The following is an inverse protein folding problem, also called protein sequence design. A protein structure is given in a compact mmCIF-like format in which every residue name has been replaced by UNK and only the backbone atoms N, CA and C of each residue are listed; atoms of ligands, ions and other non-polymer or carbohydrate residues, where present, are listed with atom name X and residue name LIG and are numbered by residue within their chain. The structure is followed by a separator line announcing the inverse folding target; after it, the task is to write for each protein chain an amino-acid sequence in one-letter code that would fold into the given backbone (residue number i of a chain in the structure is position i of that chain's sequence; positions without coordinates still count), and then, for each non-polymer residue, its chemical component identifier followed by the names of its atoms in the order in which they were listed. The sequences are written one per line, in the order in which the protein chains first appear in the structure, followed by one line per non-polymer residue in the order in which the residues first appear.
data_IF_346172990474
#
_entry.id   IF_346172990474
#
_cell.length_a   1.000
_cell.length_b   1.000
_cell.length_c   1.000
_cell.angle_alpha   90.00
_cell.angle_beta   90.00
_cell.angle_gamma   90.00
#
_symmetry.space_group_name_H-M   'P 1'
#
loop_
_entity.id
_entity.type
_entity.pdbx_description
1 polymer ?
#
# COMPACT_ATOMS: atom_id res chain seq x y z
N UNK A 1 -10.98 16.10 21.67
CA UNK A 1 -9.49 15.35 21.75
C UNK A 1 -9.31 16.15 20.22
N UNK A 2 -7.87 16.62 20.11
CA UNK A 2 -7.35 17.13 19.36
C UNK A 2 -5.64 16.03 18.90
N UNK A 3 -5.93 16.06 17.52
CA UNK A 3 -4.24 15.31 16.90
C UNK A 3 -4.08 16.24 15.71
N UNK A 4 -2.44 16.15 15.69
CA UNK A 4 -1.92 16.77 14.25
C UNK A 4 -1.09 16.04 13.87
N UNK A 5 -1.48 15.49 12.85
CA UNK A 5 -0.25 14.77 12.23
C UNK A 5 0.41 15.48 10.84
N UNK A 6 1.66 15.08 10.89
CA UNK A 6 2.24 16.06 10.39
C UNK A 6 3.33 15.55 9.09
N UNK A 7 3.59 15.74 7.99
CA UNK A 7 4.78 15.24 7.09
C UNK A 7 6.01 14.40 8.32
N UNK A 8 6.30 13.00 7.57
CA UNK A 8 7.94 12.78 7.91
C UNK A 8 8.89 13.64 7.11
N UNK A 9 8.47 14.64 6.44
CA UNK A 9 9.71 15.72 5.86
C UNK A 9 9.32 16.90 6.54
N UNK A 10 8.63 17.14 7.21
CA UNK A 10 7.60 18.87 8.03
C UNK A 10 9.44 18.94 8.78
N UNK A 11 9.33 20.13 9.27
CA UNK A 11 10.66 20.06 10.40
C UNK A 11 10.00 20.32 12.03
N UNK A 12 9.11 19.11 11.88
CA UNK A 12 8.75 19.48 13.48
C UNK A 12 9.33 18.18 14.12
N UNK A 13 9.11 18.62 15.44
CA UNK A 13 10.96 17.78 16.19
C UNK A 13 11.76 17.43 15.77
N UNK A 14 12.30 18.23 14.05
CA UNK A 14 13.84 17.65 13.87
C UNK A 14 14.64 18.53 14.21
N UNK A 15 15.94 18.15 14.41
CA UNK A 15 17.58 18.68 14.13
C UNK A 15 17.71 19.50 12.99
N UNK A 16 17.86 20.85 13.21
CA UNK A 16 18.41 21.64 12.74
C UNK A 16 19.39 21.12 10.90
N UNK A 17 18.93 21.71 10.01
CA UNK A 17 19.49 20.36 9.02
C UNK A 17 20.06 19.43 8.82
N UNK A 18 19.04 19.03 9.49
CA UNK A 18 19.02 16.92 8.65
C UNK A 18 18.35 16.53 7.35
N UNK A 19 19.25 15.63 6.42
CA UNK A 19 18.30 15.49 5.35
C UNK A 19 17.11 15.23 5.25
N UNK A 20 16.69 15.01 6.42
CA UNK A 20 14.92 14.58 6.50
C UNK A 20 14.27 15.67 6.64
N UNK A 21 14.87 16.83 7.01
CA UNK A 21 13.77 18.77 7.06
C UNK A 21 13.98 18.86 5.71
N UNK A 22 12.61 19.07 5.03
CA UNK A 22 12.73 19.29 3.63
C UNK A 22 11.42 20.54 4.07
N UNK A 23 10.93 20.74 4.96
CA UNK A 23 10.12 22.38 5.66
C UNK A 23 9.13 22.01 4.83
N UNK A 24 8.80 20.63 4.44
CA UNK A 24 7.00 20.10 4.27
C UNK A 24 6.10 20.72 5.08
N UNK A 25 5.36 21.49 4.43
CA UNK A 25 3.95 21.83 5.32
C UNK A 25 2.50 20.88 5.24
N UNK A 26 2.82 20.04 4.67
CA UNK A 26 1.86 18.76 4.90
C UNK A 26 1.52 18.53 5.83
N UNK A 27 0.26 18.39 6.31
CA UNK A 27 -0.16 18.26 7.78
C UNK A 27 -1.90 17.55 7.82
N UNK A 28 -2.28 16.80 8.59
CA UNK A 28 -3.45 16.44 8.59
C UNK A 28 -3.86 17.03 10.52
N UNK A 29 -4.74 17.63 10.56
CA UNK A 29 -5.06 18.55 11.83
C UNK A 29 -6.84 18.00 12.40
N UNK A 30 -7.00 17.44 13.19
CA UNK A 30 -8.55 16.73 13.44
C UNK A 30 -8.48 16.98 15.08
N UNK A 31 -9.78 18.08 15.01
CA UNK A 31 -10.23 18.56 16.29
C UNK A 31 -11.14 17.44 16.68
N UNK A 32 -11.61 16.42 17.38
CA UNK A 32 -13.30 15.87 17.62
C UNK A 32 -13.71 17.47 19.05
N UNK A 33 -14.69 17.78 18.91
CA UNK A 33 -15.39 18.04 19.79
C UNK A 33 -16.43 17.46 20.44
N UNK A 34 -16.30 18.13 22.24
CA UNK A 34 -17.02 17.48 22.96
C UNK A 34 -18.58 17.88 22.81
N UNK A 35 -19.70 17.05 22.55
CA UNK A 35 -20.73 17.71 22.50
C UNK A 35 -21.34 17.86 23.64
N UNK A 36 -22.11 19.27 24.13
CA UNK A 36 -22.46 19.27 25.51
C UNK A 36 -23.97 20.02 25.23
N UNK A 37 -24.67 20.24 25.84
CA UNK A 37 -25.80 20.50 26.05
C UNK A 37 -25.80 22.13 25.21
N UNK A 38 -24.74 22.96 25.84
CA UNK A 38 -24.82 24.39 25.60
C UNK A 38 -23.62 24.59 23.85
N UNK A 39 -23.05 23.28 23.53
CA UNK A 39 -22.33 23.08 21.69
C UNK A 39 -23.43 22.83 21.21
N UNK A 40 -24.74 21.85 21.16
CA UNK A 40 -25.61 21.92 20.23
C UNK A 40 -26.72 22.91 19.81
N UNK A 41 -26.74 23.87 21.17
CA UNK A 41 -27.47 25.04 20.96
C UNK A 41 -27.20 25.73 19.90
N UNK A 42 -25.27 25.95 19.93
CA UNK A 42 -24.84 27.15 19.69
C UNK A 42 -24.12 26.48 18.63
N UNK A 43 -23.79 25.68 18.05
CA UNK A 43 -22.85 25.40 16.63
C UNK A 43 -24.01 24.91 15.99
N UNK A 44 -24.06 25.62 14.66
CA UNK A 44 -24.58 24.81 13.14
C UNK A 44 -24.86 23.91 13.09
N UNK A 45 -23.79 23.53 13.07
CA UNK A 45 -22.71 22.14 12.20
C UNK A 45 -23.53 20.77 13.12
N UNK A 46 -23.51 20.95 14.23
CA UNK A 46 -23.77 20.24 15.57
C UNK A 46 -25.63 19.70 15.59
N UNK A 47 -25.90 20.71 14.24
CA UNK A 47 -27.45 20.67 14.10
C UNK A 47 -28.18 19.75 13.02
N UNK A 48 -26.58 19.51 12.38
CA UNK A 48 -27.34 18.51 10.65
C UNK A 48 -27.20 17.28 11.11
N UNK A 49 -27.89 17.04 10.25
CA UNK A 49 -28.11 15.25 10.16
C UNK A 49 -27.39 14.80 9.27
N UNK A 50 -26.46 13.50 9.31
CA UNK A 50 -25.97 13.41 10.57
C UNK A 50 -25.26 14.77 11.51
N UNK A 51 -24.76 14.97 12.72
CA UNK A 51 -24.25 16.29 13.53
C UNK A 51 -22.81 15.91 13.41
N UNK A 52 -22.29 16.69 12.61
CA UNK A 52 -20.50 16.83 12.39
C UNK A 52 -20.48 17.72 13.84
N UNK A 53 -19.61 16.62 14.22
CA UNK A 53 -19.08 16.99 15.89
C UNK A 53 -17.15 17.16 15.76
N UNK A 54 -17.35 17.07 14.35
CA UNK A 54 -15.52 16.83 13.96
C UNK A 54 -14.75 17.58 13.09
N UNK A 55 -14.13 18.37 13.06
CA UNK A 55 -13.34 19.34 12.44
C UNK A 55 -11.66 18.71 11.59
N UNK A 56 -11.99 18.70 10.65
CA UNK A 56 -10.76 17.97 9.69
C UNK A 56 -9.95 19.24 9.00
N UNK A 57 -9.03 19.93 9.35
CA UNK A 57 -8.23 20.35 8.26
C UNK A 57 -7.15 19.59 7.55
N UNK A 58 -6.60 19.66 6.29
CA UNK A 58 -6.13 19.39 5.33
C UNK A 58 -5.20 20.09 4.62
N UNK A 59 -3.90 19.92 4.65
CA UNK A 59 -3.00 20.41 3.34
C UNK A 59 -2.70 19.32 2.95
N UNK A 60 -2.98 19.17 1.60
CA UNK A 60 -2.05 17.91 0.86
C UNK A 60 -1.16 18.55 0.07
N UNK A 61 -0.89 19.68 0.23
CA UNK A 61 0.35 20.22 -0.83
C UNK A 61 1.99 19.75 -0.37
N UNK A 62 3.07 18.89 -1.09
CA UNK A 62 4.02 18.25 -0.75
C UNK A 62 4.67 19.06 -1.62
N UNK A 63 6.40 19.76 -1.15
CA UNK A 63 7.03 20.15 -1.87
C UNK A 63 8.38 18.98 -2.11
N UNK A 64 7.62 17.83 -2.49
CA UNK A 64 8.69 16.43 -2.36
C UNK A 64 8.29 15.72 -3.24
N UNK A 65 8.85 14.53 -3.29
CA UNK A 65 8.04 13.63 -3.96
C UNK A 65 7.61 12.81 -2.83
N UNK A 66 6.62 12.20 -2.66
CA UNK A 66 5.83 11.08 -1.68
C UNK A 66 6.03 9.63 -2.30
N UNK A 67 6.12 9.42 -4.07
CA UNK A 67 5.49 8.39 -4.41
C UNK A 67 7.01 7.25 -4.32
N UNK A 68 8.55 7.71 -3.72
CA UNK A 68 9.51 6.86 -4.01
C UNK A 68 9.86 5.73 -3.13
N UNK A 69 10.07 4.80 -3.39
CA UNK A 69 10.67 3.38 -2.45
C UNK A 69 11.48 3.88 -1.34
N UNK A 70 12.15 5.28 -1.52
CA UNK A 70 13.11 5.52 -0.63
C UNK A 70 12.82 6.16 0.65
N UNK A 71 11.37 7.46 0.35
CA UNK A 71 10.67 7.66 0.94
C UNK A 71 9.56 6.71 2.35
N UNK A 72 9.39 5.71 1.25
CA UNK A 72 8.74 4.39 2.11
C UNK A 72 9.32 3.91 2.72
N UNK A 73 10.55 3.87 2.87
CA UNK A 73 12.05 3.41 3.39
C UNK A 73 11.82 3.93 4.82
N UNK A 74 11.55 5.68 4.71
CA UNK A 74 11.96 6.14 5.93
C UNK A 74 10.15 6.11 6.96
N UNK A 75 9.62 6.14 6.90
CA UNK A 75 8.34 5.36 7.42
C UNK A 75 8.67 4.84 8.94
N UNK A 76 8.47 5.33 9.73
CA UNK A 76 8.47 4.32 11.14
C UNK A 76 7.40 2.66 11.04
N UNK A 77 7.60 1.96 11.24
CA UNK A 77 7.57 0.52 11.09
C UNK A 77 6.97 0.01 12.74
N UNK A 78 6.22 -0.28 12.88
CA UNK A 78 6.44 -0.46 14.81
C UNK A 78 7.40 -2.06 14.50
N UNK A 79 8.53 -2.43 15.31
CA UNK A 79 9.44 -3.25 15.49
C UNK A 79 8.63 -4.20 15.53
N UNK A 80 7.73 -4.97 15.83
CA UNK A 80 6.97 -6.10 16.07
C UNK A 80 6.27 -6.47 14.68
N UNK A 81 5.51 -5.65 13.98
CA UNK A 81 5.36 -5.99 12.79
C UNK A 81 6.16 -5.54 11.51
N UNK A 82 7.46 -5.35 11.94
CA UNK A 82 8.98 -5.25 11.08
C UNK A 82 9.34 -7.02 11.08
N UNK A 83 9.39 -7.51 12.20
CA UNK A 83 9.72 -8.18 13.13
C UNK A 83 8.80 -10.14 12.29
N UNK A 84 7.68 -9.53 12.35
CA UNK A 84 6.38 -10.62 11.64
C UNK A 84 6.62 -10.32 10.19
N UNK A 85 6.82 -9.18 9.70
CA UNK A 85 7.42 -9.38 8.20
C UNK A 85 8.14 -9.34 7.76
N UNK A 86 9.16 -9.59 8.69
CA UNK A 86 10.43 -10.36 8.28
C UNK A 86 10.74 -12.07 8.31
N UNK A 87 9.93 -12.40 9.28
CA UNK A 87 9.94 -13.80 9.65
C UNK A 87 8.87 -14.35 8.80
N UNK A 88 7.50 -14.18 8.21
CA UNK A 88 7.01 -14.38 7.11
C UNK A 88 8.16 -14.73 5.99
N UNK A 89 8.72 -13.73 5.35
CA UNK A 89 9.27 -13.43 4.53
C UNK A 89 10.40 -14.76 4.44
N UNK A 90 11.13 -14.43 5.28
CA UNK A 90 11.81 -15.84 5.94
C UNK A 90 11.42 -16.69 5.21
N UNK A 91 10.32 -17.35 6.15
CA UNK A 91 9.76 -18.60 5.88
C UNK A 91 9.25 -19.02 4.50
N UNK A 92 8.96 -17.53 3.79
CA UNK A 92 8.37 -18.23 2.37
C UNK A 92 9.88 -18.36 1.44
N UNK A 93 10.68 -17.41 1.69
CA UNK A 93 11.80 -17.13 0.59
C UNK A 93 13.02 -18.10 1.29
N UNK A 94 13.25 -19.09 1.76
CA UNK A 94 14.28 -19.78 1.67
C UNK A 94 13.09 -21.05 0.77
N UNK A 95 13.81 -20.98 -0.51
CA UNK A 95 13.75 -22.15 -1.31
C UNK A 95 14.50 -23.01 -1.15
N UNK A 96 15.19 -23.36 -0.19
CA UNK A 96 16.48 -24.69 0.53
C UNK A 96 15.43 -25.55 0.95
N UNK A 97 14.02 -24.91 2.01
CA UNK A 97 12.74 -25.69 2.53
C UNK A 97 11.79 -26.58 1.40
N UNK A 98 11.92 -26.19 0.15
CA UNK A 98 11.39 -27.01 -0.30
C UNK A 98 12.28 -27.05 -2.28
N UNK A 99 13.07 -28.12 -2.06
CA UNK A 99 13.48 -28.90 -3.27
C UNK A 99 12.67 -29.73 -4.66
N UNK A 100 11.58 -28.32 -4.57
CA UNK A 100 10.52 -28.34 -5.68
C UNK A 100 11.81 -28.10 -6.88
N UNK A 101 11.90 -29.63 -7.47
CA UNK A 101 12.16 -29.73 -9.21
C UNK A 101 11.35 -28.74 -9.86
N UNK A 102 12.38 -28.21 -10.63
CA UNK A 102 11.26 -27.05 -11.77
C UNK A 102 9.83 -27.37 -12.25
N UNK A 103 10.04 -28.92 -12.65
CA UNK A 103 8.38 -29.48 -13.11
C UNK A 103 7.07 -28.73 -11.89
N UNK A 104 7.35 -29.50 -10.93
CA UNK A 104 6.85 -29.16 -9.38
C UNK A 104 6.12 -27.38 -9.30
N UNK A 105 7.16 -26.42 -9.58
CA UNK A 105 6.85 -25.14 -9.33
C UNK A 105 5.83 -25.31 -10.57
N UNK A 106 6.21 -25.46 -12.14
CA UNK A 106 5.02 -25.47 -12.87
C UNK A 106 3.67 -26.23 -12.66
N UNK A 107 3.72 -27.21 -12.05
CA UNK A 107 2.08 -27.96 -11.91
C UNK A 107 1.91 -27.19 -10.81
N UNK A 108 2.09 -26.70 -9.91
CA UNK A 108 1.22 -25.87 -8.92
C UNK A 108 1.11 -24.59 -9.20
N UNK A 109 1.94 -24.04 -9.69
CA UNK A 109 1.42 -22.64 -11.12
C UNK A 109 0.37 -23.16 -11.84
N UNK A 110 0.23 -23.89 -13.33
CA UNK A 110 -0.63 -24.55 -13.44
C UNK A 110 -2.00 -24.77 -12.51
N UNK A 111 -1.96 -25.69 -11.87
CA UNK A 111 -3.27 -25.86 -11.05
C UNK A 111 -3.62 -24.84 -10.65
N UNK A 112 -2.98 -23.60 -9.89
CA UNK A 112 -3.04 -21.89 -9.15
C UNK A 112 -3.92 -21.60 -10.38
N UNK A 113 -3.87 -21.47 -11.93
CA UNK A 113 -4.24 -20.96 -12.70
C UNK A 113 -5.85 -21.44 -13.14
N UNK A 114 -5.61 -22.59 -12.83
CA UNK A 114 -6.92 -23.64 -13.61
C UNK A 114 -7.97 -22.64 -12.60
N UNK A 115 -7.79 -23.67 -11.45
CA UNK A 115 -8.55 -22.82 -10.12
C UNK A 115 -9.17 -21.88 -9.86
N UNK A 116 -8.09 -20.83 -10.33
CA UNK A 116 -8.64 -19.36 -10.19
C UNK A 116 -9.28 -18.28 -11.58
N UNK A 117 -8.59 -18.97 -12.87
CA UNK A 117 -8.55 -18.70 -14.07
C UNK A 117 -9.46 -19.14 -14.89
N UNK A 118 -9.90 -20.55 -14.71
CA UNK A 118 -10.38 -21.84 -15.69
C UNK A 118 -9.11 -22.59 -16.67
N UNK A 119 -8.85 -23.83 -17.49
CA UNK A 119 -8.36 -24.06 -18.13
C UNK A 119 -7.88 -23.05 -19.08
N UNK A 120 -6.43 -22.64 -19.51
CA UNK A 120 -5.72 -22.01 -20.28
C UNK A 120 -5.23 -23.68 -20.82
N UNK A 121 -5.89 -23.52 -22.71
CA UNK A 121 -5.08 -24.57 -23.70
C UNK A 121 -3.75 -23.90 -23.33
N UNK A 122 -2.77 -25.19 -23.45
CA UNK A 122 -1.26 -25.05 -23.39
C UNK A 122 -0.57 -24.12 -24.48
N UNK A 123 0.32 -23.44 -23.99
CA UNK A 123 1.17 -22.61 -25.39
C UNK A 123 1.45 -23.66 -26.34
N UNK A 124 1.89 -25.12 -25.77
CA UNK A 124 2.35 -25.93 -26.86
C UNK A 124 0.89 -26.43 -28.10
N UNK A 125 -0.06 -26.01 -27.34
CA UNK A 125 -1.31 -26.70 -27.96
C UNK A 125 -1.60 -25.59 -29.24
N UNK A 126 -1.29 -24.09 -28.64
CA UNK A 126 -1.70 -23.06 -29.74
C UNK A 126 -0.34 -22.94 -30.38
N UNK A 127 0.66 -23.33 -29.93
CA UNK A 127 1.63 -23.48 -30.94
C UNK A 127 1.92 -24.33 -32.18
N UNK A 128 1.03 -26.24 -31.44
CA UNK A 128 0.83 -26.81 -32.23
C UNK A 128 -0.47 -26.99 -33.56
N UNK A 129 -1.54 -25.76 -33.19
CA UNK A 129 -2.51 -24.81 -33.94
C UNK A 129 -2.00 -24.00 -35.03
N UNK A 130 -1.00 -23.08 -34.93
CA UNK A 130 -0.22 -22.34 -35.77
C UNK A 130 1.01 -23.03 -36.40
N UNK A 131 1.67 -23.81 -36.03
CA UNK A 131 2.59 -24.79 -37.41
C UNK A 131 2.18 -24.56 -38.57
N UNK A 132 0.39 -25.15 -38.55
CA UNK A 132 0.12 -25.23 -40.07
C UNK A 132 0.07 -23.33 -41.34
N UNK A 133 0.05 -22.20 -40.15
CA UNK A 133 0.04 -21.53 -40.83
C UNK A 133 1.47 -20.78 -40.96
N UNK A 134 1.99 -20.97 -40.15
CA UNK A 134 4.00 -20.69 -40.37
C UNK A 134 4.61 -21.34 -41.72
N UNK A 135 4.02 -22.77 -41.73
CA UNK A 135 4.48 -23.63 -42.40
C UNK A 135 4.34 -22.70 -44.34
N UNK A 136 2.88 -22.61 -44.29
CA UNK A 136 2.08 -22.30 -45.19
C UNK A 136 2.70 -20.41 -45.71
N UNK A 137 3.63 -19.86 -44.52
CA UNK A 137 4.07 -19.00 -44.86
C UNK A 137 5.56 -18.53 -45.39
N UNK A 138 5.95 -19.81 -45.68
CA UNK A 138 7.79 -19.97 -46.33
C UNK A 138 7.08 -20.97 -47.55
N UNK A 139 6.30 -20.96 -48.80
CA UNK A 139 6.58 -21.20 -49.90
C UNK A 139 5.52 -20.15 -50.97
#
# INVERSE_FOLDING_TARGET
MHNKWVCNFSSHKKVKNSKKDQKCDAFIDILIKIVTKGSKKNDEYLKRHPPLNTVIKINPFHNHNCGSADTLKRLFIDPEVKSDFLKYFADELFPSALNLRPWTIYRLWHKYLEENYGSFKEPFERLEEKIPDYLNQRI
#
